data_IF_258562141221
#
_entry.id   IF_258562141221
#
_cell.length_a   1.000
_cell.length_b   1.000
_cell.length_c   1.000
_cell.angle_alpha   90.00
_cell.angle_beta   90.00
_cell.angle_gamma   90.00
#
_symmetry.space_group_name_H-M   'P 1'
#
loop_
_entity.id
_entity.type
_entity.pdbx_description
1 polymer ?
#
# COMPACT_ATOMS: atom_id res chain seq x y z
N UNK A 1 -8.57 10.13 15.55
CA UNK A 1 -10.27 10.42 15.49
C UNK A 1 -9.97 11.22 16.72
N UNK A 2 -10.07 10.70 18.14
CA UNK A 2 -10.29 11.50 19.49
C UNK A 2 -9.30 12.49 19.65
N UNK A 3 -7.73 11.85 19.15
CA UNK A 3 -6.81 12.92 19.82
C UNK A 3 -6.06 14.32 18.51
N UNK A 4 -7.12 14.22 17.85
CA UNK A 4 -7.15 14.90 16.59
C UNK A 4 -8.41 16.10 16.43
N UNK A 5 -9.83 15.41 16.61
CA UNK A 5 -10.77 16.60 16.71
C UNK A 5 -11.04 17.35 18.63
N UNK A 6 -9.99 17.11 19.67
CA UNK A 6 -9.98 16.91 20.43
C UNK A 6 -8.74 17.86 20.83
N UNK A 7 -7.50 18.29 19.53
CA UNK A 7 -6.41 18.43 19.98
C UNK A 7 -5.37 18.21 21.03
N UNK A 8 -5.72 16.80 21.80
CA UNK A 8 -5.31 16.64 23.05
C UNK A 8 -4.38 15.38 22.83
N UNK A 9 -3.27 14.97 23.71
CA UNK A 9 -2.39 13.76 23.39
C UNK A 9 -3.26 13.26 24.67
N UNK A 10 -3.49 12.28 24.51
CA UNK A 10 -4.62 11.32 25.59
C UNK A 10 -3.39 10.15 25.76
N UNK A 11 -3.25 9.99 27.11
CA UNK A 11 -2.56 8.74 27.59
C UNK A 11 -2.71 7.31 26.72
N UNK A 12 -1.96 6.52 26.37
CA UNK A 12 -1.95 5.09 25.78
C UNK A 12 -2.39 4.61 27.23
N UNK A 13 -2.93 3.46 26.98
CA UNK A 13 -3.36 2.40 27.79
C UNK A 13 -4.50 2.34 29.33
N UNK A 14 -5.13 3.47 28.58
CA UNK A 14 -6.17 3.97 29.82
C UNK A 14 -7.57 3.23 29.32
N UNK A 15 -8.06 2.24 30.71
CA UNK A 15 -9.12 1.79 30.56
C UNK A 15 -10.50 2.56 30.02
N UNK A 16 -11.60 2.41 29.44
CA UNK A 16 -12.51 3.32 29.06
C UNK A 16 -13.24 3.95 30.32
N UNK A 17 -13.07 3.88 31.53
CA UNK A 17 -13.34 4.75 32.40
C UNK A 17 -12.44 5.70 32.71
N UNK A 18 -11.22 5.20 32.70
CA UNK A 18 -10.13 5.92 33.21
C UNK A 18 -9.86 7.05 32.22
N UNK A 19 -10.59 6.40 31.11
CA UNK A 19 -9.94 7.38 29.57
C UNK A 19 -11.64 8.69 29.93
N UNK A 20 -12.61 8.15 29.97
CA UNK A 20 -13.36 9.56 30.59
C UNK A 20 -13.20 10.04 31.63
N UNK A 21 -12.86 9.76 32.85
CA UNK A 21 -12.62 10.45 34.03
C UNK A 21 -11.45 10.75 33.74
N UNK A 22 -10.41 10.84 33.17
CA UNK A 22 -9.32 11.94 32.72
C UNK A 22 -9.54 13.39 31.37
N UNK A 23 -10.93 12.71 30.51
CA UNK A 23 -11.40 13.54 29.81
C UNK A 23 -11.92 14.53 30.44
N UNK A 24 -12.88 14.58 32.06
CA UNK A 24 -13.46 15.22 32.48
C UNK A 24 -12.84 16.14 33.64
N UNK A 25 -11.20 15.93 33.21
CA UNK A 25 -9.95 17.33 34.09
C UNK A 25 -9.44 17.81 32.96
N UNK A 26 -9.93 17.64 32.08
CA UNK A 26 -9.71 18.77 30.27
C UNK A 26 -9.94 19.83 30.62
N UNK A 27 -9.81 20.96 30.58
CA UNK A 27 -10.59 22.14 29.74
C UNK A 27 -11.13 22.00 28.72
N UNK A 28 -12.51 22.71 28.54
CA UNK A 28 -13.22 22.67 27.42
C UNK A 28 -12.44 23.25 26.49
N UNK A 29 -12.75 22.77 25.09
CA UNK A 29 -12.08 23.16 23.77
C UNK A 29 -12.55 24.71 23.27
N UNK A 30 -12.51 25.11 22.30
CA UNK A 30 -12.61 26.34 21.87
C UNK A 30 -13.61 26.73 21.61
N UNK A 31 -14.51 25.84 20.70
CA UNK A 31 -16.01 25.40 20.90
C UNK A 31 -17.30 25.21 21.97
N UNK A 32 -16.04 25.64 23.35
CA UNK A 32 -17.05 25.02 24.65
C UNK A 32 -17.72 23.53 24.97
N UNK A 33 -17.31 22.74 24.06
CA UNK A 33 -17.44 21.35 24.28
C UNK A 33 -16.42 20.53 24.83
N UNK A 34 -16.96 20.20 25.81
CA UNK A 34 -15.82 19.44 26.93
C UNK A 34 -15.63 17.90 26.45
N UNK A 35 -14.25 17.71 26.19
CA UNK A 35 -13.20 16.61 26.04
C UNK A 35 -14.29 15.39 26.06
N UNK A 36 -14.68 15.18 27.76
CA UNK A 36 -16.16 13.90 27.67
C UNK A 36 -16.85 13.85 26.83
N UNK A 37 -17.55 14.60 26.65
CA UNK A 37 -18.36 14.66 25.48
C UNK A 37 -18.50 14.48 23.71
N UNK A 38 -17.15 15.08 23.40
CA UNK A 38 -16.75 14.52 22.25
C UNK A 38 -15.96 13.07 22.30
N UNK A 39 -15.66 12.67 23.66
CA UNK A 39 -15.20 10.79 23.40
C UNK A 39 -16.54 10.23 23.53
N UNK A 40 -17.72 10.62 24.36
CA UNK A 40 -18.60 9.52 24.00
C UNK A 40 -19.39 9.59 22.76
N UNK A 41 -19.42 10.88 22.58
CA UNK A 41 -19.64 10.84 20.54
C UNK A 41 -19.04 10.07 19.66
N UNK A 42 -17.78 9.74 19.59
CA UNK A 42 -16.60 9.14 19.15
C UNK A 42 -16.81 7.63 19.84
N UNK A 43 -17.35 7.45 20.75
CA UNK A 43 -17.40 5.93 21.23
C UNK A 43 -18.93 5.35 20.57
N UNK A 44 -19.67 6.12 20.55
CA UNK A 44 -21.29 6.04 19.86
C UNK A 44 -20.70 5.32 18.11
N UNK A 45 -19.82 6.37 17.38
CA UNK A 45 -19.51 5.57 16.39
C UNK A 45 -18.87 4.66 16.34
N UNK A 46 -17.84 4.11 17.03
CA UNK A 46 -16.96 3.03 17.20
C UNK A 46 -17.95 1.83 17.72
N UNK A 47 -18.79 2.26 18.28
CA UNK A 47 -20.26 0.66 19.20
C UNK A 47 -21.26 0.27 17.97
N UNK A 48 -20.74 -0.99 18.08
CA UNK A 48 -21.15 -1.80 16.77
C UNK A 48 -22.70 -1.86 17.22
N UNK A 49 -23.12 -2.04 18.58
CA UNK A 49 -24.74 -2.28 18.80
C UNK A 49 -25.85 -0.91 18.42
N UNK A 50 -26.72 -0.86 17.54
CA UNK A 50 -27.17 0.00 17.29
C UNK A 50 -28.18 0.13 18.27
N UNK A 51 -28.06 -0.30 19.35
CA UNK A 51 -28.97 0.40 20.37
C UNK A 51 -28.45 1.34 21.19
N UNK A 52 -26.65 0.77 21.79
CA UNK A 52 -25.66 1.37 22.25
C UNK A 52 -25.02 2.79 21.39
N UNK A 53 -25.25 2.29 19.90
CA UNK A 53 -24.64 3.97 19.29
C UNK A 53 -25.77 4.73 19.74
N UNK A 54 -26.65 4.60 19.46
CA UNK A 54 -27.97 5.02 19.90
C UNK A 54 -28.33 6.08 21.16
N UNK A 55 -28.13 5.20 22.37
CA UNK A 55 -27.82 5.89 23.09
C UNK A 55 -27.03 6.79 23.71
N UNK A 56 -25.83 6.38 23.32
CA UNK A 56 -24.15 7.36 22.95
C UNK A 56 -24.74 8.53 22.53
N UNK A 57 -24.94 8.62 21.92
CA UNK A 57 -25.65 9.69 20.81
C UNK A 57 -26.29 10.41 21.20
N UNK A 58 -27.42 9.94 21.62
CA UNK A 58 -28.64 10.85 22.49
C UNK A 58 -28.30 11.14 23.79
N UNK A 59 -27.35 10.82 24.31
CA UNK A 59 -26.77 11.18 25.58
C UNK A 59 -25.89 12.26 25.67
N UNK A 60 -24.55 12.67 24.33
CA UNK A 60 -24.50 13.50 23.90
C UNK A 60 -24.90 14.68 23.69
N UNK A 61 -26.09 14.46 22.54
CA UNK A 61 -26.97 15.55 22.15
C UNK A 61 -27.77 15.87 23.36
N UNK A 62 -28.23 15.64 24.40
CA UNK A 62 -28.89 15.82 25.56
C UNK A 62 -28.14 16.44 26.54
N UNK A 63 -26.87 15.99 26.84
CA UNK A 63 -26.05 17.27 27.30
C UNK A 63 -25.55 18.11 26.59
N UNK A 64 -25.19 18.38 25.57
CA UNK A 64 -25.24 19.69 24.64
C UNK A 64 -26.01 20.29 24.78
N UNK A 65 -27.40 19.88 24.14
CA UNK A 65 -28.33 20.65 24.83
C UNK A 65 -28.79 21.44 25.85
N UNK A 66 -28.46 20.74 27.00
CA UNK A 66 -29.06 21.59 28.42
C UNK A 66 -27.70 22.36 28.57
N UNK A 67 -26.27 22.36 27.89
CA UNK A 67 -25.60 23.38 28.16
C UNK A 67 -25.34 24.43 26.94
N UNK A 68 -26.18 24.70 26.25
CA UNK A 68 -26.78 25.68 25.01
C UNK A 68 -25.79 25.70 24.22
N UNK A 69 -25.18 23.86 24.17
CA UNK A 69 -23.89 23.93 22.84
C UNK A 69 -24.41 23.05 21.84
N UNK A 70 -26.09 22.66 21.83
CA UNK A 70 -26.16 21.83 20.88
C UNK A 70 -25.28 22.04 19.07
N UNK A 71 -26.06 23.15 18.59
CA UNK A 71 -25.28 23.67 17.24
C UNK A 71 -23.78 23.88 17.51
N UNK A 72 -22.71 23.79 18.50
CA UNK A 72 -21.51 23.39 18.49
C UNK A 72 -21.54 21.83 18.14
N UNK A 73 -22.29 20.93 18.85
CA UNK A 73 -21.85 19.48 18.48
C UNK A 73 -22.33 19.37 17.34
N UNK A 74 -23.39 19.37 16.54
CA UNK A 74 -24.14 19.57 15.48
C UNK A 74 -22.79 19.60 14.48
N UNK A 75 -22.30 21.14 14.24
CA UNK A 75 -20.66 21.31 13.73
C UNK A 75 -19.83 20.74 13.34
N UNK A 76 -19.39 20.19 14.86
CA UNK A 76 -18.66 19.14 14.58
C UNK A 76 -18.72 17.91 13.79
N UNK A 77 -20.11 17.30 14.06
CA UNK A 77 -20.51 16.04 13.30
C UNK A 77 -20.41 16.69 11.72
N UNK A 78 -20.60 17.85 11.34
CA UNK A 78 -20.75 17.91 9.93
C UNK A 78 -19.48 18.04 9.27
N UNK A 79 -18.45 18.97 10.23
CA UNK A 79 -16.87 18.89 9.92
C UNK A 79 -16.61 16.98 9.76
N UNK A 80 -17.68 16.35 10.58
CA UNK A 80 -16.26 14.59 10.49
C UNK A 80 -17.23 14.26 9.30
N UNK A 81 -18.41 14.10 8.92
CA UNK A 81 -18.69 13.54 7.84
C UNK A 81 -18.49 14.42 6.42
N UNK A 82 -18.25 15.32 6.56
CA UNK A 82 -17.20 16.18 5.18
C UNK A 82 -15.92 15.35 4.93
N UNK A 83 -15.25 14.82 6.45
CA UNK A 83 -14.09 14.45 6.33
C UNK A 83 -14.02 12.29 5.22
N UNK A 84 -14.58 12.58 3.98
CA UNK A 84 -14.11 11.72 3.48
C UNK A 84 -13.50 10.59 3.49
N UNK A 85 -13.89 8.96 3.65
CA UNK A 85 -12.96 8.13 3.90
C UNK A 85 -12.19 7.93 2.42
N UNK A 86 -11.03 7.89 2.38
CA UNK A 86 -10.95 7.47 0.64
C UNK A 86 -10.39 6.13 0.70
N UNK A 87 -10.98 5.06 -0.08
CA UNK A 87 -10.80 3.69 -0.34
C UNK A 87 -9.54 3.15 -0.25
N UNK A 88 -8.35 4.11 -1.18
CA UNK A 88 -7.12 3.66 -1.36
C UNK A 88 -6.22 3.58 -0.26
N UNK A 89 -6.60 4.15 1.25
CA UNK A 89 -5.69 4.17 2.49
C UNK A 89 -5.99 2.84 3.09
N UNK A 90 -4.97 2.22 3.43
CA UNK A 90 -5.17 0.71 3.83
C UNK A 90 -4.80 1.06 5.32
N UNK A 91 -5.35 0.05 6.42
CA UNK A 91 -4.57 -0.43 7.17
C UNK A 91 -3.43 -0.56 6.93
N UNK A 92 -2.00 -0.24 7.70
CA UNK A 92 -0.54 -0.44 7.48
C UNK A 92 0.65 -0.41 8.62
N UNK A 93 1.54 -0.94 8.81
CA UNK A 93 2.34 -0.80 9.52
C UNK A 93 3.54 -0.08 8.19
N UNK A 94 4.21 1.42 8.64
CA UNK A 94 5.12 1.63 7.96
C UNK A 94 6.20 1.57 8.85
N UNK A 95 7.56 1.31 8.43
CA UNK A 95 8.90 0.86 8.64
C UNK A 95 9.78 1.75 8.25
N UNK A 96 10.60 3.41 9.06
CA UNK A 96 10.99 3.78 8.20
C UNK A 96 12.98 2.94 8.97
N UNK A 97 13.68 2.59 7.99
CA UNK A 97 14.72 1.79 8.88
C UNK A 97 16.16 2.47 7.96
N UNK A 98 17.01 3.30 9.02
CA UNK A 98 17.86 4.12 8.74
C UNK A 98 19.32 4.05 9.37
N UNK A 99 20.41 3.96 8.68
CA UNK A 99 21.68 3.62 9.11
C UNK A 99 21.43 4.69 10.68
N UNK A 100 22.13 4.31 11.75
CA UNK A 100 22.87 5.08 12.80
C UNK A 100 23.52 6.23 12.53
N UNK A 101 23.44 7.14 13.34
CA UNK A 101 24.37 8.37 13.03
C UNK A 101 25.74 8.38 13.87
N UNK A 102 25.63 7.45 14.60
CA UNK A 102 26.72 7.40 15.85
C UNK A 102 28.49 6.89 15.22
N UNK A 103 28.03 6.04 13.89
CA UNK A 103 29.24 5.37 12.98
C UNK A 103 29.36 3.59 12.91
N UNK A 104 28.09 3.22 13.90
CA UNK A 104 27.64 1.80 13.96
C UNK A 104 27.32 1.59 12.94
N UNK A 105 27.28 -0.07 12.88
CA UNK A 105 26.61 -0.41 11.63
C UNK A 105 25.28 -0.72 12.12
N UNK A 106 24.78 0.14 13.21
CA UNK A 106 23.20 -0.38 13.56
C UNK A 106 22.30 0.11 12.65
N UNK A 107 20.85 0.06 12.97
CA UNK A 107 20.09 1.00 12.07
C UNK A 107 18.98 1.18 13.20
N UNK A 108 18.67 2.52 12.99
CA UNK A 108 17.14 2.83 13.59
C UNK A 108 15.79 3.02 12.81
N UNK A 109 15.03 2.11 13.82
CA UNK A 109 13.75 1.54 13.18
C UNK A 109 12.70 2.53 14.02
N UNK A 110 12.13 3.43 12.95
CA UNK A 110 10.97 4.25 13.29
C UNK A 110 9.60 3.56 12.54
N UNK A 111 8.92 2.83 13.33
CA UNK A 111 7.34 2.28 13.18
C UNK A 111 6.27 3.58 13.37
N UNK A 112 5.41 3.41 12.30
CA UNK A 112 4.02 4.75 12.12
C UNK A 112 2.84 3.54 12.05
N UNK A 113 2.08 3.79 12.74
CA UNK A 113 0.72 2.27 12.48
C UNK A 113 -0.59 3.06 11.80
N UNK A 114 -0.64 2.77 10.97
CA UNK A 114 -2.57 3.41 10.39
C UNK A 114 -3.44 2.71 11.03
N UNK A 115 -4.21 2.58 11.83
CA UNK A 115 -5.03 1.29 12.33
C UNK A 115 -6.34 1.83 11.67
N UNK A 116 -6.53 2.96 11.29
CA UNK A 116 -8.12 3.36 10.50
C UNK A 116 -7.72 3.40 9.08
N UNK A 117 -8.54 2.23 8.22
CA UNK A 117 -8.18 2.39 7.14
C UNK A 117 -9.51 4.13 6.56
N UNK A 118 -9.11 4.11 5.01
CA UNK A 118 -10.18 5.31 4.98
C UNK A 118 -9.30 6.55 5.18
N UNK A 119 -8.21 6.43 6.49
CA UNK A 119 -7.90 7.68 6.41
C UNK A 119 -6.44 7.53 6.81
N UNK A 120 -5.44 8.53 6.41
CA UNK A 120 -3.89 8.46 6.75
C UNK A 120 -3.80 9.78 8.10
N UNK A 121 -3.77 8.33 9.12
CA UNK A 121 -3.41 9.39 10.48
C UNK A 121 -3.04 8.26 11.71
N UNK A 122 -1.32 8.28 10.76
CA UNK A 122 -0.33 6.67 11.78
C UNK A 122 -0.04 7.18 13.05
N UNK A 123 -0.26 6.61 14.44
CA UNK A 123 0.55 6.96 14.98
C UNK A 123 2.08 6.56 14.98
N UNK A 124 3.16 7.10 15.33
CA UNK A 124 4.43 7.09 15.77
C UNK A 124 4.49 6.32 16.95
N UNK A 125 4.83 5.09 16.93
CA UNK A 125 5.53 4.23 17.90
C UNK A 125 6.97 4.27 18.11
N UNK A 126 7.54 4.05 19.24
CA UNK A 126 8.86 4.61 19.95
C UNK A 126 10.00 4.07 19.20
N UNK A 127 10.68 4.57 18.42
CA UNK A 127 11.81 4.40 17.91
C UNK A 127 13.03 3.16 18.76
N UNK A 128 13.74 2.68 17.89
CA UNK A 128 14.37 1.37 18.60
C UNK A 128 15.83 1.67 17.21
N UNK A 129 17.09 1.41 18.25
CA UNK A 129 18.19 0.87 17.33
C UNK A 129 18.89 -0.45 17.58
N UNK A 130 19.26 -1.39 16.64
CA UNK A 130 19.27 -2.57 16.36
C UNK A 130 20.25 -2.69 15.46
N UNK A 131 21.06 -4.32 15.15
CA UNK A 131 21.67 -4.16 14.01
C UNK A 131 20.30 -4.74 12.52
N UNK A 132 20.88 -4.81 11.71
CA UNK A 132 20.00 -5.12 10.44
C UNK A 132 19.74 -7.18 11.00
N UNK A 133 20.59 -8.30 11.30
CA UNK A 133 20.14 -9.45 12.02
C UNK A 133 19.32 -8.89 12.90
N UNK A 134 18.97 -8.02 13.50
CA UNK A 134 17.80 -7.88 14.60
C UNK A 134 17.04 -7.31 14.15
N UNK A 135 16.50 -6.65 12.93
CA UNK A 135 15.82 -5.77 11.96
C UNK A 135 14.08 -6.78 12.60
N UNK A 136 14.43 -8.21 12.32
CA UNK A 136 13.33 -9.09 12.11
C UNK A 136 12.40 -8.94 13.22
N UNK A 137 13.08 -9.27 14.47
CA UNK A 137 12.79 -9.25 15.91
C UNK A 137 11.94 -7.45 16.44
N UNK A 138 12.96 -6.47 15.84
CA UNK A 138 12.43 -5.30 15.97
C UNK A 138 10.67 -4.94 15.67
N UNK A 139 10.97 -5.39 13.92
CA UNK A 139 9.74 -5.35 13.56
C UNK A 139 8.74 -6.45 14.14
N UNK A 140 9.50 -7.38 14.67
CA UNK A 140 7.72 -8.19 15.29
C UNK A 140 7.19 -8.04 16.55
N UNK A 141 8.30 -7.04 16.97
CA UNK A 141 7.60 -6.57 18.61
C UNK A 141 6.62 -5.18 18.64
N UNK A 142 6.82 -4.92 17.10
CA UNK A 142 6.03 -3.33 16.79
C UNK A 142 4.57 -4.10 16.41
N UNK A 143 4.79 -5.33 15.29
CA UNK A 143 3.67 -5.95 14.90
C UNK A 143 2.52 -6.64 16.25
N UNK A 144 3.41 -6.70 17.14
CA UNK A 144 2.74 -7.51 18.24
C UNK A 144 1.98 -6.51 19.17
N UNK A 145 2.24 -5.37 19.04
CA UNK A 145 1.86 -4.25 19.84
C UNK A 145 0.45 -3.67 18.58
N UNK A 146 0.55 -3.87 16.91
CA UNK A 146 -0.30 -3.49 16.30
C UNK A 146 -1.64 -4.13 16.33
N UNK A 147 -1.12 -5.62 16.73
CA UNK A 147 -2.71 -7.21 16.60
C UNK A 147 -2.94 -6.21 18.31
N UNK A 148 -2.48 -5.80 19.21
CA UNK A 148 -3.34 -5.71 20.58
C UNK A 148 -3.78 -4.44 20.53
N UNK A 149 -3.41 -3.82 19.78
CA UNK A 149 -4.36 -2.06 19.79
C UNK A 149 -5.41 -2.11 18.80
N UNK A 150 -5.61 -3.46 17.67
CA UNK A 150 -6.23 -3.62 16.93
C UNK A 150 -7.59 -4.53 17.35
N UNK A 151 -8.81 -4.08 17.63
CA UNK A 151 -10.23 -4.86 18.21
C UNK A 151 -10.43 -6.10 17.53
N UNK A 152 -10.69 -7.18 17.94
CA UNK A 152 -10.63 -8.50 17.04
C UNK A 152 -11.56 -8.15 16.26
N UNK A 153 -12.16 -8.02 14.41
CA UNK A 153 -13.36 -7.85 14.21
C UNK A 153 -14.11 -9.15 14.46
N UNK A 154 -14.86 -8.50 14.82
CA UNK A 154 -15.89 -9.33 15.33
C UNK A 154 -16.74 -9.88 14.23
N UNK A 155 -16.95 -10.52 13.30
CA UNK A 155 -17.40 -10.54 12.33
C UNK A 155 -18.86 -10.24 11.48
N UNK A 156 -18.49 -9.68 10.42
CA UNK A 156 -19.80 -9.41 9.72
C UNK A 156 -18.74 -10.38 8.02
N UNK A 157 -19.23 -11.33 7.87
CA UNK A 157 -19.08 -11.58 6.66
C UNK A 157 -19.49 -11.33 4.82
N UNK A 158 -18.71 -10.26 4.95
CA UNK A 158 -18.67 -9.42 3.42
C UNK A 158 -18.51 -10.82 2.69
N UNK A 159 -18.94 -10.89 1.60
CA UNK A 159 -19.09 -12.01 0.83
C UNK A 159 -17.44 -12.40 -0.16
N UNK A 160 -16.87 -11.13 0.34
CA UNK A 160 -15.33 -11.15 -0.40
C UNK A 160 -14.42 -11.42 1.66
N UNK A 161 -14.35 -12.57 1.66
CA UNK A 161 -14.01 -12.75 3.23
C UNK A 161 -12.76 -13.66 2.72
N UNK A 162 -12.17 -13.03 2.17
CA UNK A 162 -10.36 -12.89 2.11
C UNK A 162 -10.07 -11.59 3.09
N UNK A 163 -9.62 -12.24 4.26
CA UNK A 163 -8.94 -10.94 5.26
C UNK A 163 -7.67 -10.33 4.56
N UNK A 164 -8.15 -8.98 4.27
CA UNK A 164 -6.74 -8.69 3.48
C UNK A 164 -5.24 -8.54 4.52
N UNK A 165 -4.25 -8.98 4.74
CA UNK A 165 -3.36 -9.19 5.22
C UNK A 165 -2.88 -7.57 6.01
N UNK A 166 -2.55 -7.20 6.92
CA UNK A 166 -2.14 -5.62 7.08
C UNK A 166 -1.06 -5.45 5.65
N UNK A 167 -0.66 -4.67 5.25
CA UNK A 167 0.15 -3.91 4.78
C UNK A 167 1.76 -3.69 5.55
N UNK A 168 2.56 -4.29 5.35
CA UNK A 168 3.88 -3.92 5.60
C UNK A 168 4.82 -2.94 4.89
N UNK A 169 4.83 -1.87 5.08
CA UNK A 169 5.82 -0.46 4.10
C UNK A 169 7.17 -0.56 4.89
N UNK A 170 7.96 -0.79 4.24
CA UNK A 170 9.39 -0.67 4.36
C UNK A 170 9.65 0.62 3.64
N UNK A 171 10.32 1.80 4.43
CA UNK A 171 10.82 3.11 3.99
C UNK A 171 12.20 2.74 4.31
N UNK A 172 12.84 2.77 3.07
CA UNK A 172 14.41 2.32 3.30
C UNK A 172 15.17 3.90 2.43
N UNK A 173 16.67 3.84 2.86
CA UNK A 173 17.66 4.35 1.97
C UNK A 173 18.41 3.74 0.49
N UNK A 174 18.93 4.05 -0.63
CA UNK A 174 19.38 3.28 -1.32
C UNK A 174 19.77 2.22 -1.02
N UNK A 175 20.78 1.89 -0.41
CA UNK A 175 21.85 1.03 -0.11
C UNK A 175 21.23 -0.08 0.94
N UNK A 176 19.63 0.00 1.68
CA UNK A 176 19.09 -0.77 1.54
C UNK A 176 17.67 -1.52 0.59
N UNK A 177 17.50 -0.70 -0.16
CA UNK A 177 16.42 -1.01 -0.86
C UNK A 177 16.96 -2.46 -1.47
N UNK A 178 17.59 -3.27 -1.78
CA UNK A 178 17.88 -4.55 -2.09
C UNK A 178 18.13 -5.33 -0.85
N UNK A 179 17.60 -4.70 0.38
CA UNK A 179 17.58 -6.07 1.54
C UNK A 179 16.55 -6.70 1.54
N UNK A 180 16.67 -8.02 2.24
CA UNK A 180 15.39 -8.95 2.33
C UNK A 180 14.51 -8.54 3.06
N UNK A 181 13.83 -7.13 2.87
CA UNK A 181 12.47 -7.08 3.99
C UNK A 181 11.48 -8.22 4.21
N UNK A 182 11.29 -9.01 3.32
CA UNK A 182 10.15 -9.85 3.25
C UNK A 182 10.69 -11.00 3.51
N UNK A 183 11.49 -11.25 3.72
CA UNK A 183 12.26 -12.54 4.50
C UNK A 183 12.86 -12.67 5.54
N UNK A 184 12.57 -11.18 6.35
CA UNK A 184 12.71 -11.18 8.11
C UNK A 184 12.05 -12.35 8.68
N UNK A 185 12.14 -12.96 9.36
CA UNK A 185 11.66 -13.85 9.90
C UNK A 185 10.59 -13.46 10.92
N UNK A 186 9.64 -13.52 11.33
CA UNK A 186 8.65 -13.49 12.57
C UNK A 186 7.93 -14.82 12.75
N UNK A 187 7.53 -14.90 14.58
CA UNK A 187 6.78 -15.89 14.69
C UNK A 187 5.26 -15.75 14.25
N UNK A 188 5.33 -17.27 13.95
CA UNK A 188 3.43 -17.36 12.82
C UNK A 188 3.01 -17.78 14.92
N UNK A 189 1.36 -17.94 14.33
CA UNK A 189 0.31 -18.23 15.86
C UNK A 189 0.62 -19.40 16.39
N UNK A 190 1.81 -20.50 15.56
CA UNK A 190 1.94 -21.21 16.43
C UNK A 190 3.47 -21.11 17.02
N UNK A 191 4.19 -20.27 17.06
CA UNK A 191 5.57 -20.27 17.80
C UNK A 191 6.70 -20.21 16.39
N UNK A 192 6.53 -20.83 15.00
CA UNK A 192 7.12 -20.91 14.19
C UNK A 192 7.86 -19.90 13.70
N UNK A 193 9.25 -19.93 13.14
CA UNK A 193 9.69 -19.04 12.48
C UNK A 193 8.90 -18.86 11.29
N UNK A 194 8.63 -18.02 10.39
CA UNK A 194 8.01 -17.62 9.17
C UNK A 194 8.20 -16.09 8.48
N UNK A 195 8.41 -16.17 7.66
CA UNK A 195 9.05 -15.04 6.32
C UNK A 195 7.84 -14.10 6.65
N UNK A 196 8.03 -12.48 6.76
CA UNK A 196 7.29 -11.74 7.03
C UNK A 196 6.39 -11.87 5.51
N UNK A 197 6.82 -11.93 4.43
CA UNK A 197 6.36 -11.61 3.39
C UNK A 197 5.28 -12.94 3.13
N UNK A 198 5.40 -14.06 3.82
CA UNK A 198 4.34 -15.21 3.77
C UNK A 198 2.83 -14.47 4.49
N UNK A 199 2.76 -13.79 5.51
CA UNK A 199 2.48 -13.34 6.37
C UNK A 199 1.53 -12.19 6.00
N UNK A 200 2.25 -10.96 5.24
CA UNK A 200 2.40 -9.63 5.44
C UNK A 200 2.25 -9.15 3.21
N UNK A 201 1.54 -8.19 3.57
CA UNK A 201 2.13 -7.62 2.05
C UNK A 201 3.24 -6.36 2.12
N UNK A 202 4.19 -7.34 1.79
CA UNK A 202 5.55 -6.69 2.27
C UNK A 202 6.08 -5.75 0.18
N UNK A 203 6.12 -4.41 0.90
CA UNK A 203 6.70 -3.50 0.10
C UNK A 203 7.23 -2.43 0.84
N UNK A 204 8.18 -1.47 -0.54
CA UNK A 204 9.26 -0.60 -0.44
C UNK A 204 8.83 0.82 -0.52
N UNK A 205 9.37 1.51 0.05
CA UNK A 205 9.32 2.96 -0.87
C UNK A 205 11.02 3.26 -0.10
N UNK A 206 11.46 4.43 -1.22
CA UNK A 206 12.50 4.95 -1.01
C UNK A 206 12.48 6.23 0.23
N UNK A 207 13.76 6.15 1.24
CA UNK A 207 13.76 7.29 2.04
C UNK A 207 13.77 8.29 1.58
N UNK A 208 14.65 8.50 0.28
CA UNK A 208 14.91 9.82 -0.42
C UNK A 208 13.62 10.40 -0.90
N UNK A 209 12.78 9.76 -1.48
CA UNK A 209 11.19 10.30 -1.64
C UNK A 209 10.39 11.17 -0.13
N UNK A 210 10.84 10.71 1.10
CA UNK A 210 10.60 11.60 1.83
C UNK A 210 11.05 12.41 2.47
N UNK A 211 12.49 12.49 2.21
CA UNK A 211 13.29 13.26 2.56
C UNK A 211 13.43 14.90 1.82
N UNK A 212 13.25 14.68 -0.05
CA UNK A 212 12.98 15.51 -0.95
C UNK A 212 12.54 16.82 -0.53
N UNK A 213 12.72 17.91 -0.09
CA UNK A 213 11.99 19.37 0.21
C UNK A 213 11.74 20.32 -0.99
N UNK A 214 12.63 20.18 -2.42
CA UNK A 214 11.89 19.94 -4.06
C UNK A 214 10.52 20.40 -4.14
N UNK A 215 10.01 21.43 -4.58
CA UNK A 215 8.85 21.31 -4.95
C UNK A 215 8.68 20.85 -6.43
N UNK A 216 9.49 21.47 -7.41
CA UNK A 216 9.11 20.81 -8.41
C UNK A 216 9.71 19.42 -8.75
N UNK A 217 10.36 18.99 -7.96
CA UNK A 217 10.48 17.07 -8.16
C UNK A 217 9.16 16.71 -7.40
N UNK A 218 8.79 17.22 -6.00
CA UNK A 218 7.38 17.02 -5.81
C UNK A 218 6.16 16.98 -6.84
N UNK A 219 6.08 17.84 -7.36
CA UNK A 219 4.98 18.13 -8.29
C UNK A 219 5.26 17.17 -9.51
N UNK A 220 6.28 17.09 -10.13
CA UNK A 220 7.04 15.64 -11.16
C UNK A 220 6.39 14.26 -10.50
N UNK A 221 6.69 14.15 -9.67
CA UNK A 221 5.95 13.08 -8.76
C UNK A 221 4.58 12.92 -8.59
N UNK A 222 4.04 13.58 -8.94
CA UNK A 222 2.41 14.05 -7.97
C UNK A 222 1.85 13.50 -9.49
N UNK A 223 2.00 14.05 -10.88
CA UNK A 223 1.79 14.35 -11.85
C UNK A 223 2.13 12.99 -12.48
N UNK A 224 3.46 11.97 -11.90
CA UNK A 224 3.65 11.18 -12.51
C UNK A 224 2.94 10.04 -11.72
N UNK A 225 2.47 10.12 -10.45
CA UNK A 225 1.01 9.45 -9.94
C UNK A 225 -0.05 9.41 -10.28
N UNK A 226 -0.68 10.41 -10.64
CA UNK A 226 -1.96 10.46 -11.17
C UNK A 226 -1.78 10.06 -12.57
N UNK A 227 -0.82 9.98 -13.44
CA UNK A 227 -0.75 9.18 -14.55
C UNK A 227 -0.94 7.88 -14.44
N UNK A 228 -0.26 7.39 -13.47
CA UNK A 228 0.06 5.76 -12.79
C UNK A 228 -1.73 5.64 -12.14
N UNK A 229 -2.35 6.63 -11.98
CA UNK A 229 -3.51 5.91 -11.43
C UNK A 229 -4.71 6.04 -12.31
N UNK A 230 -4.64 6.91 -13.48
CA UNK A 230 -5.75 7.20 -14.32
C UNK A 230 -5.47 6.65 -15.65
N UNK A 231 -4.50 6.44 -16.38
CA UNK A 231 -3.73 4.93 -17.14
C UNK A 231 -3.02 3.91 -16.79
N UNK A 232 -3.13 3.88 -15.07
CA UNK A 232 -2.70 1.98 -15.12
C UNK A 232 -0.77 2.05 -15.33
N UNK A 233 -0.26 0.75 -15.75
CA UNK A 233 1.33 0.86 -15.62
C UNK A 233 1.98 0.83 -16.72
N UNK A 234 2.02 1.41 -16.96
CA UNK A 234 3.41 1.47 -18.57
C UNK A 234 4.85 1.46 -18.04
N UNK A 235 5.23 0.20 -18.22
CA UNK A 235 6.79 -0.52 -18.04
C UNK A 235 7.80 0.09 -18.92
N UNK A 236 8.76 0.41 -18.30
CA UNK A 236 10.04 0.98 -18.77
C UNK A 236 10.87 -0.52 -18.03
N UNK A 237 11.47 -1.51 -19.27
CA UNK A 237 12.78 -1.86 -18.22
C UNK A 237 14.04 -1.45 -18.64
N UNK A 238 14.86 -1.58 -18.07
CA UNK A 238 16.82 -1.44 -17.54
C UNK A 238 17.32 -3.01 -17.44
N UNK A 239 18.52 -2.78 -18.00
CA UNK A 239 19.55 -4.01 -17.57
C UNK A 239 20.71 -3.20 -17.60
N UNK A 240 21.56 -4.19 -16.70
CA UNK A 240 23.20 -3.92 -16.45
C UNK A 240 23.78 -4.08 -18.06
N UNK A 241 23.47 -4.77 -18.85
CA UNK A 241 23.58 -5.24 -20.37
C UNK A 241 23.37 -4.05 -21.56
N UNK A 242 22.55 -2.85 -20.97
CA UNK A 242 22.10 -1.80 -21.86
C UNK A 242 23.37 -0.89 -22.00
N UNK A 243 23.42 -0.87 -23.49
CA UNK A 243 24.53 -0.27 -23.92
C UNK A 243 24.34 0.96 -23.93
N UNK A 244 23.61 1.77 -23.34
CA UNK A 244 23.26 3.43 -23.57
C UNK A 244 23.41 3.92 -22.06
N UNK A 245 23.33 3.25 -21.18
CA UNK A 245 24.02 3.63 -19.63
C UNK A 245 22.92 4.23 -18.75
N UNK A 246 23.10 4.54 -17.37
CA UNK A 246 21.66 5.00 -16.57
C UNK A 246 21.24 6.74 -17.06
N UNK A 247 22.34 6.93 -17.98
CA UNK A 247 21.93 8.21 -18.30
C UNK A 247 21.17 8.54 -19.06
N UNK A 248 21.60 7.80 -19.96
CA UNK A 248 20.46 8.16 -21.41
C UNK A 248 19.29 7.23 -21.17
N UNK A 249 19.43 6.74 -20.32
CA UNK A 249 17.95 5.69 -19.95
C UNK A 249 17.16 6.77 -19.16
N UNK A 250 17.70 7.76 -18.24
CA UNK A 250 17.02 8.89 -17.34
C UNK A 250 16.39 9.63 -18.54
N UNK A 251 16.92 10.07 -19.50
CA UNK A 251 16.50 11.05 -20.22
C UNK A 251 15.75 10.46 -21.24
N UNK A 252 15.72 8.71 -21.38
CA UNK A 252 14.19 8.85 -21.74
C UNK A 252 12.91 8.51 -21.11
N UNK A 253 13.37 8.27 -20.20
CA UNK A 253 12.15 8.39 -18.83
C UNK A 253 11.88 9.88 -18.65
N UNK A 254 12.22 10.68 -18.57
CA UNK A 254 11.93 12.03 -18.79
C UNK A 254 11.34 12.40 -19.66
N UNK A 255 11.58 11.65 -21.06
CA UNK A 255 10.65 12.15 -22.19
C UNK A 255 9.62 11.48 -22.49
N UNK A 256 9.35 10.03 -21.79
CA UNK A 256 7.97 9.42 -21.89
C UNK A 256 7.57 9.68 -20.21
N UNK A 257 6.32 10.65 -20.00
CA UNK A 257 5.62 10.61 -18.87
C UNK A 257 4.78 9.49 -18.83
N UNK A 258 4.24 8.64 -19.66
CA UNK A 258 3.35 7.88 -19.37
C UNK A 258 4.14 6.39 -19.08
N UNK A 259 5.53 6.23 -18.82
CA UNK A 259 5.95 5.36 -18.08
C UNK A 259 6.23 5.57 -16.75
N UNK A 260 5.44 4.32 -15.91
CA UNK A 260 5.10 4.21 -14.62
C UNK A 260 5.29 3.57 -13.64
N UNK A 261 5.83 2.72 -14.16
CA UNK A 261 6.73 1.50 -13.84
C UNK A 261 7.86 1.65 -14.18
N UNK A 262 9.29 0.61 -13.45
CA UNK A 262 10.42 0.17 -13.95
C UNK A 262 10.47 -1.57 -13.61
N UNK A 263 11.15 -2.04 -14.67
CA UNK A 263 11.99 -3.93 -14.41
C UNK A 263 12.83 -3.36 -14.93
N UNK A 264 14.27 -3.60 -13.40
CA UNK A 264 15.22 -3.50 -13.20
C UNK A 264 16.40 -4.58 -12.60
N UNK A 265 17.44 -4.62 -12.86
CA UNK A 265 18.52 -5.81 -12.33
C UNK A 265 18.14 -5.06 -11.13
N UNK A 266 18.69 -6.23 -9.80
CA UNK A 266 18.96 -5.68 -8.75
C UNK A 266 19.84 -4.72 -8.69
N UNK A 267 19.96 -3.42 -7.44
CA UNK A 267 20.35 -3.08 -7.19
C UNK A 267 21.52 -3.28 -6.19
N UNK A 268 22.78 -3.82 -6.94
CA UNK A 268 24.04 -4.40 -6.10
C UNK A 268 24.94 -3.54 -5.99
N UNK A 269 25.04 -2.15 -6.59
CA UNK A 269 26.01 -1.63 -7.11
C UNK A 269 25.97 -1.24 -8.56
N UNK A 270 26.98 0.25 -8.76
CA UNK A 270 27.22 0.63 -9.41
C UNK A 270 26.16 0.75 -10.35
N UNK A 271 25.46 0.75 -11.99
CA UNK A 271 25.01 1.00 -13.30
C UNK A 271 22.96 0.38 -12.56
N UNK A 272 23.70 -0.76 -11.73
CA UNK A 272 21.70 -0.96 -11.43
C UNK A 272 21.35 -0.18 -10.48
N UNK A 273 22.36 0.33 -9.37
CA UNK A 273 21.75 1.30 -8.23
C UNK A 273 21.07 2.45 -8.87
N UNK A 274 22.57 3.24 -9.72
CA UNK A 274 22.06 4.03 -10.38
C UNK A 274 20.83 3.92 -11.78
N UNK A 275 20.28 3.07 -11.73
CA UNK A 275 19.21 3.39 -12.66
C UNK A 275 18.05 2.89 -11.37
N UNK A 276 17.93 2.70 -10.70
CA UNK A 276 17.24 2.67 -9.25
C UNK A 276 16.77 4.13 -9.21
N UNK A 277 18.33 4.38 -8.67
CA UNK A 277 18.03 6.13 -8.47
C UNK A 277 17.24 7.12 -9.41
N UNK A 278 17.54 6.92 -10.70
CA UNK A 278 17.54 7.83 -11.55
C UNK A 278 15.51 7.36 -11.81
N UNK A 279 14.96 6.25 -12.08
CA UNK A 279 14.10 5.76 -11.44
C UNK A 279 13.26 6.61 -10.55
N UNK A 280 14.05 6.62 -8.88
CA UNK A 280 12.91 7.68 -8.75
C UNK A 280 12.90 9.14 -8.65
N UNK A 281 13.90 9.59 -9.15
CA UNK A 281 14.04 10.73 -9.23
C UNK A 281 12.92 11.22 -10.23
N UNK A 282 13.07 10.51 -11.21
CA UNK A 282 12.00 10.87 -12.88
C UNK A 282 10.92 10.44 -11.63
N UNK A 283 10.10 10.36 -10.64
CA UNK A 283 9.19 9.75 -10.21
C UNK A 283 8.15 8.62 -10.49
N UNK A 284 9.00 7.69 -10.95
CA UNK A 284 8.19 6.14 -11.39
C UNK A 284 7.59 5.90 -10.02
N UNK A 285 6.12 5.48 -10.45
CA UNK A 285 5.21 4.95 -8.84
C UNK A 285 5.40 3.46 -9.15
N UNK A 286 6.39 2.85 -9.72
CA UNK A 286 6.59 1.52 -9.28
C UNK A 286 7.95 0.97 -9.72
N UNK A 287 8.78 0.42 -9.30
CA UNK A 287 10.01 -0.66 -9.62
C UNK A 287 9.47 -2.28 -8.92
N UNK A 288 10.64 -2.88 -10.04
CA UNK A 288 10.36 -4.21 -9.06
C UNK A 288 11.52 -4.56 -10.40
N UNK A 289 12.15 -5.55 -9.10
CA UNK A 289 13.93 -6.36 -9.79
C UNK A 289 13.54 -7.60 -8.89
N UNK A 290 14.27 -8.70 -9.80
CA UNK A 290 14.67 -9.80 -8.60
C UNK A 290 16.07 -9.53 -7.91
N UNK A 291 15.66 -9.82 -6.64
CA UNK A 291 16.90 -9.61 -5.77
C UNK A 291 18.25 -10.30 -5.98
N UNK A 292 17.95 -11.80 -6.59
CA UNK A 292 19.42 -12.48 -7.01
C UNK A 292 20.28 -11.95 -8.44
N UNK A 293 19.82 -10.40 -8.66
CA UNK A 293 21.01 -9.88 -9.70
C UNK A 293 20.31 -9.49 -11.23
N UNK A 294 20.58 -10.11 -12.05
CA UNK A 294 20.42 -10.43 -13.20
C UNK A 294 18.62 -10.76 -13.33
N UNK A 295 17.68 -9.77 -14.22
CA UNK A 295 16.03 -9.97 -14.12
C UNK A 295 15.65 -10.66 -14.97
N UNK A 296 15.95 -12.20 -15.42
CA UNK A 296 15.89 -13.03 -16.59
C UNK A 296 14.57 -12.39 -17.54
N UNK A 297 14.18 -12.85 -18.95
CA UNK A 297 13.38 -12.55 -19.41
C UNK A 297 12.01 -13.02 -19.20
N UNK A 298 12.02 -14.04 -18.59
CA UNK A 298 10.87 -15.87 -18.33
C UNK A 298 10.25 -14.44 -17.27
N UNK A 299 11.21 -13.87 -16.29
CA UNK A 299 10.32 -13.81 -15.09
C UNK A 299 10.02 -12.24 -15.16
N UNK A 300 11.06 -11.18 -16.33
CA UNK A 300 10.02 -10.21 -16.51
C UNK A 300 8.57 -10.20 -16.94
N UNK A 301 8.48 -11.61 -17.80
CA UNK A 301 7.09 -11.34 -18.60
C UNK A 301 6.31 -11.71 -17.52
N UNK A 302 6.54 -12.94 -16.39
CA UNK A 302 6.01 -12.80 -15.03
C UNK A 302 5.15 -12.21 -14.91
N UNK A 303 5.93 -11.04 -14.39
CA UNK A 303 6.18 -9.68 -13.52
C UNK A 303 4.99 -8.55 -14.44
N UNK A 304 5.47 -8.86 -16.09
CA UNK A 304 4.42 -7.60 -16.50
C UNK A 304 3.10 -8.60 -16.74
N UNK A 305 2.29 -9.91 -16.58
CA UNK A 305 1.54 -10.44 -16.40
C UNK A 305 0.83 -10.18 -15.10
N UNK A 306 1.65 -10.34 -14.28
CA UNK A 306 0.85 -9.69 -13.08
C UNK A 306 0.31 -8.30 -12.83
N UNK A 307 0.99 -7.21 -13.51
CA UNK A 307 1.03 -5.98 -13.71
C UNK A 307 -0.25 -5.62 -14.74
N UNK A 308 -0.54 -6.89 -15.23
CA UNK A 308 -1.72 -6.65 -16.72
C UNK A 308 -2.94 -7.19 -15.99
N UNK A 309 -2.70 -8.25 -14.81
CA UNK A 309 -4.09 -8.72 -14.71
C UNK A 309 -4.31 -7.96 -13.02
N UNK A 310 -4.22 -7.02 -12.68
CA UNK A 310 -4.45 -6.35 -11.70
C UNK A 310 -4.87 -4.85 -12.06
N UNK A 311 -6.33 -4.57 -11.58
CA UNK A 311 -7.33 -3.87 -11.96
C UNK A 311 -6.95 -2.64 -11.59
N UNK A 312 -6.24 -2.03 -10.34
CA UNK A 312 -5.50 -1.12 -10.01
C UNK A 312 -3.90 -0.92 -9.31
N UNK A 313 -3.31 0.13 -9.68
CA UNK A 313 -1.98 -0.13 -9.22
C UNK A 313 -1.39 -0.61 -7.46
N UNK A 314 -2.66 0.08 -6.42
CA UNK A 314 -2.94 -0.29 -5.33
C UNK A 314 -3.11 -1.50 -4.63
N UNK A 315 -3.24 -2.06 -5.98
CA UNK A 315 -3.58 -3.95 -5.56
C UNK A 315 -2.24 -5.02 -5.72
N UNK A 316 -1.35 -3.78 -5.67
CA UNK A 316 -0.17 -4.82 -6.79
C UNK A 316 0.68 -5.64 -5.34
N UNK A 317 1.13 -5.20 -4.65
CA UNK A 317 1.28 -5.53 -3.26
C UNK A 317 0.67 -6.86 -2.40
N UNK A 318 -0.72 -7.17 -2.71
CA UNK A 318 -1.63 -7.90 -2.28
C UNK A 318 -1.70 -9.32 -3.54
N UNK A 319 -1.24 -8.86 -4.91
CA UNK A 319 -1.14 -9.91 -5.93
C UNK A 319 0.15 -10.43 -5.34
N UNK A 320 1.64 -9.78 -5.54
CA UNK A 320 2.51 -10.04 -5.09
C UNK A 320 2.49 -10.99 -4.15
N UNK A 321 1.71 -10.87 -2.94
CA UNK A 321 1.68 -11.82 -1.79
C UNK A 321 1.27 -12.79 -2.14
N UNK A 322 0.41 -13.05 -2.66
CA UNK A 322 -0.40 -14.03 -2.88
C UNK A 322 0.41 -15.06 -3.91
N UNK A 323 1.49 -14.46 -4.78
CA UNK A 323 2.22 -15.48 -5.06
C UNK A 323 3.28 -16.01 -4.46
N UNK A 324 3.67 -14.94 -3.59
CA UNK A 324 4.83 -15.58 -2.52
C UNK A 324 4.10 -16.69 -1.54
N UNK A 325 2.81 -16.82 -1.25
CA UNK A 325 2.20 -17.04 -0.41
C UNK A 325 2.31 -18.44 -0.91
N UNK A 326 1.59 -18.49 -2.49
CA UNK A 326 1.51 -20.25 -3.18
C UNK A 326 2.53 -20.79 -3.33
N UNK A 327 4.18 -19.96 -3.46
CA UNK A 327 4.89 -20.83 -3.80
C UNK A 327 5.57 -21.15 -2.24
N UNK A 328 5.20 -20.40 -1.33
CA UNK A 328 5.48 -21.26 0.00
C UNK A 328 5.18 -22.23 0.41
N UNK A 329 3.59 -22.79 -0.07
CA UNK A 329 3.08 -23.98 -0.02
C UNK A 329 3.70 -24.85 -0.84
N UNK A 330 3.57 -24.22 -1.96
CA UNK A 330 4.81 -25.75 -2.85
C UNK A 330 6.01 -25.95 -2.39
N UNK A 331 6.81 -25.55 -1.72
CA UNK A 331 8.07 -26.08 -1.79
C UNK A 331 7.81 -26.88 -0.08
N UNK A 332 7.02 -26.78 0.81
CA UNK A 332 6.77 -27.62 2.07
C UNK A 332 6.05 -28.54 1.68
N UNK A 333 6.05 -29.31 0.35
CA UNK A 333 4.90 -30.35 -0.13
C UNK A 333 5.36 -31.60 0.52
N UNK A 334 4.29 -32.82 -0.09
CA UNK A 334 3.51 -32.85 -1.38
C UNK A 334 2.23 -33.84 -0.99
N UNK A 335 1.15 -33.97 -1.78
CA UNK A 335 0.07 -34.88 -1.88
C UNK A 335 -0.16 -35.11 -3.28
N UNK A 336 -0.11 -36.36 -4.26
CA UNK A 336 -0.82 -36.82 -5.24
C UNK A 336 -2.05 -36.12 -6.06
N UNK A 337 -1.35 -35.50 -7.48
CA UNK A 337 -2.22 -35.76 -8.66
C UNK A 337 -1.67 -36.74 -9.13
N UNK A 338 -2.29 -37.82 -8.12
CA UNK A 338 -1.97 -39.11 -8.75
C UNK A 338 -2.69 -39.72 -9.92
N UNK A 339 -2.99 -40.19 -11.13
CA UNK A 339 -3.86 -39.74 -12.63
C UNK A 339 -4.41 -40.98 -12.26
N UNK A 340 -5.82 -40.85 -12.48
CA UNK A 340 -6.83 -41.96 -12.75
C UNK A 340 -7.10 -41.89 -14.28
N UNK A 341 -6.32 -42.23 -15.14
CA UNK A 341 -7.25 -42.71 -16.57
C UNK A 341 -8.19 -43.59 -16.39
N UNK A 342 -9.33 -43.24 -17.01
CA UNK A 342 -10.19 -44.65 -17.23
C UNK A 342 -10.16 -44.84 -19.01
N UNK A 343 -9.06 -45.40 -19.48
CA UNK A 343 -9.71 -45.96 -20.88
C UNK A 343 -10.73 -47.05 -21.17
N UNK A 344 -11.32 -46.82 -22.02
CA UNK A 344 -12.33 -47.52 -22.84
C UNK A 344 -13.82 -47.22 -22.70
N UNK A 345 -14.68 -46.81 -23.80
CA UNK A 345 -14.53 -46.87 -24.94
C UNK A 345 -16.00 -46.56 -25.72
N UNK A 346 -15.64 -46.20 -27.00
CA UNK A 346 -17.25 -46.94 -27.89
C UNK A 346 -17.74 -45.61 -28.65
N UNK A 347 -17.80 -44.99 -29.78
CA UNK A 347 -18.58 -44.88 -30.68
C UNK A 347 -19.19 -45.66 -31.14
N UNK A 348 -20.71 -45.43 -32.02
CA UNK A 348 -20.60 -44.20 -33.25
C UNK A 348 -22.01 -43.30 -32.68
N UNK A 349 -22.92 -42.46 -33.26
CA UNK A 349 -22.66 -42.31 -35.19
C UNK A 349 -23.33 -40.78 -35.17
N UNK A 350 -22.94 -40.00 -35.88
CA UNK A 350 -23.45 -39.86 -36.97
C UNK A 350 -24.36 -38.13 -37.11
N UNK A 351 -24.10 -37.05 -37.43
CA UNK A 351 -24.61 -36.30 -38.60
C UNK A 351 -23.65 -35.46 -38.79
N UNK A 352 -24.12 -34.75 -40.21
CA UNK A 352 -22.97 -33.66 -40.86
C UNK A 352 -23.78 -32.16 -41.18
N UNK A 353 -22.95 -31.85 -42.12
CA UNK A 353 -23.07 -30.37 -42.21
C UNK A 353 -23.36 -28.69 -41.64
N UNK A 354 -22.90 -28.37 -41.70
CA UNK A 354 -21.81 -27.58 -43.29
C UNK A 354 -21.31 -26.24 -43.09
N UNK A 355 -20.07 -26.22 -43.60
CA UNK A 355 -19.79 -24.50 -43.93
C UNK A 355 -20.13 -24.01 -45.22
N UNK A 356 -20.17 -23.06 -45.31
CA UNK A 356 -19.54 -22.28 -46.46
C UNK A 356 -18.95 -20.98 -46.22
N UNK A 357 -18.04 -20.26 -47.29
CA UNK A 357 -17.22 -19.17 -46.82
C UNK A 357 -17.04 -17.66 -46.93
N UNK A 358 -16.32 -17.07 -47.77
CA UNK A 358 -16.19 -15.28 -47.17
C UNK A 358 -16.39 -14.63 -48.82
N UNK A 359 -16.78 -13.52 -48.25
CA UNK A 359 -16.27 -12.66 -49.40
C UNK A 359 -15.82 -11.10 -48.82
N UNK A 360 -14.31 -11.10 -50.17
CA UNK A 360 -13.52 -10.43 -50.61
C UNK A 360 -14.22 -9.07 -51.05
N UNK A 361 -14.27 -7.69 -50.62
CA UNK A 361 -14.15 -6.64 -51.79
C UNK A 361 -12.86 -5.73 -51.45
N UNK A 362 -12.25 -5.61 -52.16
CA UNK A 362 -10.98 -3.90 -52.56
C UNK A 362 -12.20 -3.40 -53.15
N UNK A 363 -11.92 -1.40 -53.04
CA UNK A 363 -11.24 -0.70 -53.77
C UNK A 363 -11.08 0.41 -52.66
N UNK A 364 -10.71 1.46 -53.15
CA UNK A 364 -9.12 1.97 -54.03
C UNK A 364 -8.85 3.30 -53.50
N UNK A 365 -7.81 3.78 -53.54
CA UNK A 365 -6.98 4.93 -53.66
C UNK A 365 -7.70 6.32 -53.99
N UNK A 366 -6.99 7.20 -53.10
CA UNK A 366 -6.32 8.44 -53.54
C UNK A 366 -5.94 9.41 -52.69
N UNK A 367 -5.34 9.83 -52.57
CA UNK A 367 -4.09 10.85 -51.95
C UNK A 367 -5.10 11.85 -51.72
N UNK A 368 -4.50 13.20 -50.70
CA UNK A 368 -4.50 14.27 -50.45
C UNK A 368 -3.21 14.76 -49.27
N UNK A 369 -1.84 15.45 -50.13
CA UNK A 369 -1.03 16.48 -49.03
C UNK A 369 -1.62 17.99 -49.29
N UNK A 370 -2.08 18.31 -48.35
CA UNK A 370 -1.90 20.23 -48.19
C UNK A 370 -1.91 19.91 -46.72
N UNK A 371 -1.43 20.88 -45.76
CA UNK A 371 -0.23 22.09 -45.58
C UNK A 371 -1.60 23.23 -44.92
N UNK A 372 -0.88 23.38 -43.49
CA UNK A 372 -1.42 24.38 -43.47
C UNK A 372 -0.15 25.09 -42.26
N UNK A 373 0.94 25.86 -42.92
CA UNK A 373 1.33 27.16 -42.38
C UNK A 373 0.38 28.01 -41.34
N UNK A 374 0.30 27.84 -40.21
CA UNK A 374 0.11 29.70 -39.92
C UNK A 374 0.93 30.02 -38.24
N UNK A 375 1.38 30.96 -39.13
CA UNK A 375 2.66 31.75 -38.38
C UNK A 375 1.59 32.57 -37.29
N UNK A 376 2.35 32.77 -35.81
CA UNK A 376 2.03 33.91 -35.14
C UNK A 376 2.41 33.92 -33.23
N UNK A 377 3.16 34.06 -33.05
CA UNK A 377 3.89 34.39 -31.66
C UNK A 377 2.31 34.73 -30.96
N UNK A 378 2.92 35.11 -29.74
CA UNK A 378 4.56 35.14 -28.58
C UNK A 378 4.50 33.48 -28.14
#
# INVERSE_FOLDING_TARGET
>A
MLAGDLHLDLPPGLSPVQLFTYTTELNVQPDGLPPAVLLIEHAAELTPSPDRRLALSEWASGWARRAGLLTALERRRAERAETTADPTIPRCLVVAVEPARDGSDDVVVRPWLNTVPGRWQPWAAEPETTSLDGLGRAVERVLRQVVRLTPAPHAQPSVLSGRTPPYVEFVLPYDLLNHDMAGLTVSSADGRPEPLGLKYGVHLRSLERMRTDDLLVREQWLERWETLRSRGIGVHGWRTSDRTGPDAWQAALASEPSRTAAVLDAPDGGAATEAVKAAIVEGLGLAVWDRRGEFSEERREVVTAVFSSVPTPTQIPLAIHRLRRTAGLDVAGPCSWGGTSPSSGTTPTGWSTSRPPPTTASTTTTARRTGYERTGRP
#
